data_IF_822207771524
#
_entry.id   IF_822207771524
#
_cell.length_a   1.000
_cell.length_b   1.000
_cell.length_c   1.000
_cell.angle_alpha   90.00
_cell.angle_beta   90.00
_cell.angle_gamma   90.00
#
_symmetry.space_group_name_H-M   'P 1'
#
loop_
_entity.id
_entity.type
_entity.pdbx_description
1 polymer ?
#
# COMPACT_ATOMS: atom_id res chain seq x y z
N UNK A 1 4.87 -21.55 -31.91
CA UNK A 1 4.69 -22.85 -30.73
C UNK A 1 5.89 -22.69 -30.03
N UNK A 2 6.16 -22.96 -29.00
CA UNK A 2 6.75 -22.39 -27.71
C UNK A 2 7.86 -21.34 -27.59
N UNK A 3 8.25 -20.78 -27.21
CA UNK A 3 8.53 -21.13 -25.43
C UNK A 3 7.67 -19.73 -24.38
N UNK A 4 6.29 -20.55 -23.62
CA UNK A 4 6.13 -20.00 -22.77
C UNK A 4 7.27 -20.68 -21.75
N UNK A 5 8.36 -19.93 -21.03
CA UNK A 5 8.95 -20.72 -19.67
C UNK A 5 8.09 -19.39 -19.02
N UNK A 6 7.51 -20.01 -17.89
CA UNK A 6 7.62 -20.34 -16.22
C UNK A 6 8.16 -19.16 -15.49
N UNK A 7 6.37 -18.76 -14.88
CA UNK A 7 7.04 -19.40 -13.07
C UNK A 7 8.11 -19.92 -13.04
N UNK A 8 9.29 -19.18 -12.23
CA UNK A 8 10.02 -20.79 -12.00
C UNK A 8 9.74 -21.82 -11.10
N UNK A 9 9.74 -23.42 -11.84
CA UNK A 9 8.86 -24.13 -10.81
C UNK A 9 9.40 -24.45 -9.67
N UNK A 10 10.21 -23.95 -9.47
CA UNK A 10 10.88 -23.71 -7.69
C UNK A 10 9.84 -22.95 -7.14
N UNK A 11 9.69 -21.86 -8.07
CA UNK A 11 8.90 -20.67 -6.49
C UNK A 11 7.46 -21.27 -6.71
N UNK A 12 6.63 -21.14 -7.82
CA UNK A 12 5.54 -22.34 -7.85
C UNK A 12 5.26 -23.07 -6.80
N UNK A 13 6.22 -24.05 -6.99
CA UNK A 13 6.64 -25.35 -6.51
C UNK A 13 6.57 -25.14 -4.61
N UNK A 14 7.65 -23.91 -4.66
CA UNK A 14 8.35 -23.73 -2.93
C UNK A 14 6.52 -23.20 -2.47
N UNK A 15 6.03 -22.40 -3.17
CA UNK A 15 4.64 -21.64 -2.47
C UNK A 15 3.58 -22.58 -2.09
N UNK A 16 3.49 -24.03 -3.10
CA UNK A 16 2.60 -24.72 -2.87
C UNK A 16 2.75 -25.66 -1.94
N UNK A 17 4.59 -26.15 -1.86
CA UNK A 17 4.56 -26.69 -0.86
C UNK A 17 4.69 -26.21 0.73
N UNK A 18 5.01 -25.02 0.77
CA UNK A 18 4.64 -24.00 2.06
C UNK A 18 3.28 -23.99 2.20
N UNK A 19 2.45 -24.22 1.48
CA UNK A 19 1.07 -23.80 1.50
C UNK A 19 0.42 -25.21 2.06
N UNK A 20 1.36 -26.54 1.18
CA UNK A 20 1.02 -27.80 1.53
C UNK A 20 1.43 -28.08 3.02
N UNK A 21 2.47 -27.53 3.58
CA UNK A 21 2.95 -27.72 4.81
C UNK A 21 2.43 -27.33 6.16
N UNK A 22 1.75 -25.74 5.88
CA UNK A 22 1.19 -25.35 6.53
C UNK A 22 -0.12 -25.92 6.93
N UNK A 23 -0.91 -25.83 5.57
CA UNK A 23 -2.14 -26.27 5.68
C UNK A 23 -2.27 -28.14 5.52
N UNK A 24 -1.27 -28.85 5.76
CA UNK A 24 -1.41 -30.35 5.78
C UNK A 24 -2.17 -30.87 4.42
N UNK A 25 -2.41 -30.49 3.48
CA UNK A 25 -2.67 -30.96 1.98
C UNK A 25 -1.86 -30.34 0.69
N UNK A 26 -2.73 -31.29 -0.40
CA UNK A 26 -2.35 -30.60 -1.76
C UNK A 26 -3.03 -29.59 -2.61
N UNK A 27 -2.58 -28.35 -2.69
CA UNK A 27 -3.24 -27.09 -3.38
C UNK A 27 -2.27 -27.44 -5.05
N UNK A 28 -3.45 -26.87 -5.85
CA UNK A 28 -3.58 -26.39 -7.23
C UNK A 28 -3.66 -25.04 -6.89
N UNK A 29 -2.93 -23.98 -7.39
CA UNK A 29 -2.83 -22.43 -7.84
C UNK A 29 -3.15 -22.48 -8.93
N UNK A 30 -4.56 -22.27 -9.07
CA UNK A 30 -5.68 -22.31 -9.89
C UNK A 30 -5.57 -20.73 -10.83
N UNK A 31 -5.48 -20.82 -12.04
CA UNK A 31 -5.63 -19.80 -12.68
C UNK A 31 -6.65 -19.04 -13.57
N UNK A 32 -7.66 -18.13 -12.83
CA UNK A 32 -8.50 -17.13 -14.25
C UNK A 32 -10.06 -16.91 -13.92
N UNK A 33 -10.11 -15.50 -13.73
CA UNK A 33 -11.73 -14.92 -14.57
C UNK A 33 -12.23 -13.86 -13.17
N UNK A 34 -12.92 -12.51 -13.19
CA UNK A 34 -12.85 -11.88 -14.70
C UNK A 34 -11.73 -10.73 -14.67
N UNK A 35 -10.89 -9.91 -15.69
CA UNK A 35 -10.33 -8.99 -15.90
C UNK A 35 -11.35 -7.65 -16.17
N UNK A 36 -11.33 -7.24 -15.10
CA UNK A 36 -11.90 -5.89 -15.11
C UNK A 36 -10.30 -4.91 -15.57
N UNK A 37 -11.05 -4.38 -16.88
CA UNK A 37 -9.72 -3.92 -17.53
C UNK A 37 -9.44 -2.36 -16.95
N UNK A 38 -8.78 -2.23 -15.66
CA UNK A 38 -8.32 -1.02 -15.07
C UNK A 38 -7.46 -0.34 -15.64
N UNK A 39 -8.18 0.53 -16.60
CA UNK A 39 -7.13 1.25 -17.28
C UNK A 39 -5.41 1.52 -17.17
N UNK A 40 -4.65 1.10 -17.17
CA UNK A 40 -2.57 1.62 -16.47
C UNK A 40 -2.48 2.44 -16.65
N UNK A 41 -2.56 3.64 -15.18
CA UNK A 41 -2.21 4.75 -15.25
C UNK A 41 -0.90 4.33 -14.96
N UNK A 42 0.08 5.01 -16.07
CA UNK A 42 1.52 5.71 -15.53
C UNK A 42 1.64 6.77 -14.71
N UNK A 43 3.01 6.66 -14.45
CA UNK A 43 3.47 8.19 -13.83
C UNK A 43 2.88 9.41 -14.43
N UNK A 44 3.31 9.56 -16.16
CA UNK A 44 3.20 10.53 -16.53
C UNK A 44 1.86 10.82 -16.95
N UNK A 45 0.83 9.43 -16.81
CA UNK A 45 -0.55 10.17 -16.84
C UNK A 45 -1.13 10.68 -15.40
N UNK A 46 -0.24 10.19 -14.25
CA UNK A 46 -0.77 10.87 -13.04
C UNK A 46 -0.31 12.39 -13.36
N UNK A 47 0.83 12.75 -13.46
CA UNK A 47 1.02 13.99 -13.71
C UNK A 47 0.32 14.85 -14.84
N UNK A 48 -0.24 14.54 -15.91
CA UNK A 48 -0.96 14.60 -16.71
C UNK A 48 -2.39 14.83 -16.46
N UNK A 49 -2.89 14.38 -15.32
CA UNK A 49 -4.23 14.14 -14.95
C UNK A 49 -4.45 15.18 -13.93
N UNK A 50 -3.02 15.69 -13.37
CA UNK A 50 -3.17 16.63 -12.02
C UNK A 50 -3.54 15.87 -11.09
N UNK A 51 -3.13 14.44 -11.07
CA UNK A 51 -3.75 13.78 -9.43
C UNK A 51 -2.53 14.28 -8.36
N UNK A 52 -1.36 13.62 -9.00
CA UNK A 52 -0.84 14.18 -7.72
C UNK A 52 0.89 15.02 -8.98
N UNK A 53 1.82 16.02 -8.27
CA UNK A 53 2.82 16.17 -8.99
C UNK A 53 4.28 15.10 -9.04
N UNK A 54 4.57 15.23 -9.75
CA UNK A 54 6.18 14.56 -9.97
C UNK A 54 7.08 14.48 -8.48
N UNK A 55 7.41 15.52 -8.07
CA UNK A 55 7.76 15.18 -6.27
C UNK A 55 7.03 14.42 -5.86
N UNK A 56 6.12 14.01 -5.51
CA UNK A 56 4.87 13.62 -4.85
C UNK A 56 5.57 12.27 -5.23
N UNK A 57 5.13 11.65 -6.55
CA UNK A 57 5.22 10.41 -6.87
C UNK A 57 6.92 9.75 -6.20
N UNK A 58 7.71 11.14 -7.04
CA UNK A 58 9.14 9.76 -6.20
C UNK A 58 9.02 10.00 -5.31
N UNK A 59 8.47 11.70 -4.09
CA UNK A 59 8.86 10.54 -2.62
C UNK A 59 8.06 9.77 -2.79
N UNK A 60 7.15 9.10 -2.69
CA UNK A 60 6.41 7.89 -2.28
C UNK A 60 7.28 6.61 -3.16
N UNK A 61 8.02 6.75 -4.22
CA UNK A 61 8.34 5.51 -4.51
C UNK A 61 10.02 5.46 -3.99
N UNK A 62 10.09 6.69 -3.28
CA UNK A 62 11.78 7.02 -2.58
C UNK A 62 11.36 6.11 -1.11
N UNK A 63 10.12 6.20 -0.16
CA UNK A 63 10.10 5.84 0.97
C UNK A 63 9.97 4.41 0.77
N UNK A 64 9.58 3.37 -0.30
CA UNK A 64 9.15 2.36 -0.60
C UNK A 64 10.41 1.43 -0.76
N UNK A 65 11.45 2.75 -1.33
CA UNK A 65 12.49 2.20 -1.98
C UNK A 65 13.58 1.84 -0.60
N UNK A 66 13.42 2.74 0.15
CA UNK A 66 13.78 2.53 1.18
C UNK A 66 13.09 1.99 3.17
N UNK A 67 12.93 0.80 1.76
CA UNK A 67 11.75 0.28 2.67
C UNK A 67 10.97 0.72 3.98
N UNK A 68 10.27 1.85 4.00
CA UNK A 68 9.69 2.49 4.90
C UNK A 68 7.96 2.53 4.43
N UNK A 69 7.20 1.11 5.32
CA UNK A 69 5.90 0.96 5.16
C UNK A 69 4.90 2.47 4.63
N UNK A 70 3.60 2.10 4.30
CA UNK A 70 2.43 2.74 4.06
C UNK A 70 1.37 2.40 3.88
N UNK A 71 -0.11 3.54 3.87
CA UNK A 71 -1.01 2.94 4.34
C UNK A 71 -1.40 3.92 3.03
N UNK A 72 -2.14 3.52 1.51
CA UNK A 72 -3.14 4.07 0.88
C UNK A 72 -4.65 4.03 1.09
N UNK A 73 -5.23 5.81 1.46
CA UNK A 73 -6.09 5.47 1.90
C UNK A 73 -7.27 6.70 1.23
N UNK A 74 -8.44 6.46 1.42
CA UNK A 74 -9.72 7.03 0.57
C UNK A 74 -10.90 6.37 0.40
N UNK A 75 -11.81 6.93 0.03
CA UNK A 75 -13.28 6.33 -0.35
C UNK A 75 -13.03 5.47 -1.16
N UNK A 76 -14.68 4.86 -1.52
CA UNK A 76 -14.86 3.99 -2.93
C UNK A 76 -14.20 4.41 -4.23
N UNK A 77 -13.73 3.97 -5.06
CA UNK A 77 -14.05 4.73 -6.14
C UNK A 77 -12.83 5.75 -6.54
N UNK A 78 -12.20 6.26 -5.18
CA UNK A 78 -11.09 7.53 -5.71
C UNK A 78 -9.75 6.68 -6.02
N UNK A 79 -9.21 5.91 -6.56
CA UNK A 79 -8.18 5.14 -7.42
C UNK A 79 -7.49 4.48 -6.50
N UNK A 80 -7.19 4.19 -5.28
CA UNK A 80 -6.56 4.00 -4.66
C UNK A 80 -5.85 2.62 -4.91
N UNK A 81 -5.92 1.42 -5.86
CA UNK A 81 -5.74 -0.12 -6.33
C UNK A 81 -5.08 0.58 -7.27
N UNK A 82 -5.64 1.68 -8.34
CA UNK A 82 -4.65 2.44 -9.41
C UNK A 82 -3.39 2.81 -8.81
N UNK A 83 -3.55 3.67 -7.96
CA UNK A 83 -2.18 4.28 -7.43
C UNK A 83 -1.12 3.14 -6.80
N UNK A 84 -2.21 2.40 -6.22
CA UNK A 84 -0.80 1.21 -5.63
C UNK A 84 -0.21 0.27 -6.77
N UNK A 85 -0.93 0.34 -7.66
CA UNK A 85 -0.29 -0.27 -8.97
C UNK A 85 0.78 0.15 -9.74
N UNK A 86 0.60 1.24 -9.83
CA UNK A 86 1.49 2.21 -10.25
C UNK A 86 2.71 2.37 -9.41
N UNK A 87 2.65 2.50 -8.10
CA UNK A 87 3.71 2.75 -7.18
C UNK A 87 4.12 1.55 -7.05
N UNK A 88 3.94 0.50 -6.95
CA UNK A 88 4.63 -0.82 -7.13
C UNK A 88 5.47 -1.14 -8.19
N UNK A 89 4.55 -0.68 -9.67
CA UNK A 89 5.16 -0.81 -10.64
C UNK A 89 6.86 -0.17 -11.14
N UNK A 90 6.87 1.12 -10.57
CA UNK A 90 7.70 2.15 -10.56
C UNK A 90 9.19 1.33 -9.93
N UNK A 91 8.79 0.64 -9.00
CA UNK A 91 9.91 -0.17 -8.01
C UNK A 91 11.02 -0.70 -9.02
N UNK A 92 12.42 -0.69 -8.72
CA UNK A 92 13.35 -2.00 -9.02
C UNK A 92 14.23 -2.85 -8.46
N UNK A 93 13.95 -4.18 -8.26
CA UNK A 93 14.59 -5.48 -8.41
C UNK A 93 13.99 -5.65 -6.85
N UNK A 94 12.95 -5.58 -6.84
CA UNK A 94 12.01 -6.07 -5.41
C UNK A 94 11.50 -7.10 -5.39
N UNK A 95 11.32 -7.70 -4.40
CA UNK A 95 10.52 -8.68 -4.62
C UNK A 95 9.29 -8.48 -3.58
N UNK A 96 7.83 -8.48 -4.43
CA UNK A 96 6.85 -8.09 -4.29
C UNK A 96 5.64 -9.41 -3.85
N UNK A 97 4.98 -9.30 -3.12
CA UNK A 97 4.33 -10.34 -2.54
C UNK A 97 2.90 -9.60 -2.16
N UNK A 98 1.76 -9.90 -3.40
CA UNK A 98 0.66 -9.09 -3.53
C UNK A 98 -0.33 -9.96 -2.79
N UNK A 99 -1.31 -10.03 -1.96
CA UNK A 99 -2.71 -10.31 -1.50
C UNK A 99 -3.75 -9.97 -2.07
N UNK A 100 -5.00 -10.25 -2.17
CA UNK A 100 -6.33 -9.99 -2.55
C UNK A 100 -7.36 -10.70 -2.10
N UNK A 101 -8.20 -9.73 -1.64
CA UNK A 101 -9.46 -10.65 -1.15
C UNK A 101 -10.61 -10.57 -2.18
N UNK A 102 -10.70 -11.99 -2.64
CA UNK A 102 -11.99 -12.38 -3.43
C UNK A 102 -11.40 -11.96 -5.04
N UNK A 103 -11.33 -10.92 -5.69
CA UNK A 103 -11.51 -10.74 -7.42
C UNK A 103 -10.14 -9.94 -7.22
N UNK A 104 -8.61 -10.24 -8.33
CA UNK A 104 -7.90 -9.65 -8.79
C UNK A 104 -8.15 -8.54 -9.45
N UNK A 105 -7.58 -7.70 -9.27
CA UNK A 105 -7.38 -6.28 -9.17
C UNK A 105 -6.57 -5.45 -9.38
N UNK A 106 -5.08 -6.53 -9.63
CA UNK A 106 -3.58 -5.94 -9.54
C UNK A 106 -3.55 -6.45 -11.50
N UNK A 107 -3.22 -6.01 -12.04
CA UNK A 107 -2.59 -6.19 -13.24
C UNK A 107 -1.13 -5.87 -13.28
N UNK A 108 -0.40 -6.22 -12.64
CA UNK A 108 1.46 -5.86 -12.14
C UNK A 108 1.74 -7.49 -12.42
N UNK A 109 2.77 -7.91 -13.51
CA UNK A 109 3.15 -8.85 -14.19
C UNK A 109 4.43 -8.75 -14.32
N UNK A 110 5.08 -10.12 -13.86
CA UNK A 110 6.93 -9.90 -13.60
C UNK A 110 7.16 -9.49 -14.93
N UNK A 111 6.39 -9.86 -16.07
CA UNK A 111 6.98 -9.38 -17.87
C UNK A 111 6.92 -7.61 -17.76
N UNK A 112 6.36 -7.30 -17.29
CA UNK A 112 5.77 -5.86 -17.29
C UNK A 112 6.68 -5.03 -16.40
N UNK A 113 6.77 -5.66 -15.52
CA UNK A 113 8.08 -4.60 -14.31
C UNK A 113 9.48 -5.82 -14.00
N UNK A 114 10.54 -4.57 -13.46
CA UNK A 114 11.55 -5.11 -13.16
C UNK A 114 11.94 -5.95 -11.83
N UNK A 115 10.65 -5.84 -11.53
CA UNK A 115 10.40 -6.60 -9.94
C UNK A 115 9.67 -8.05 -10.13
N UNK A 116 10.32 -9.32 -9.10
CA UNK A 116 9.54 -10.42 -9.12
C UNK A 116 8.25 -10.43 -8.01
N UNK A 117 6.93 -10.73 -8.89
CA UNK A 117 5.61 -10.45 -8.32
C UNK A 117 5.00 -11.47 -8.10
N UNK A 118 4.66 -11.95 -6.49
CA UNK A 118 4.05 -13.48 -6.04
C UNK A 118 2.29 -12.78 -6.20
N UNK A 119 1.65 -13.14 -6.92
CA UNK A 119 0.25 -12.90 -6.52
C UNK A 119 -0.46 -13.98 -5.72
N UNK A 120 -1.11 -13.59 -5.09
CA UNK A 120 -1.97 -14.29 -3.98
C UNK A 120 -3.33 -13.96 -3.85
N UNK A 121 -4.62 -14.87 -4.11
CA UNK A 121 -5.92 -14.38 -3.20
C UNK A 121 -6.52 -15.60 -2.81
N UNK A 122 -7.17 -15.01 -1.94
CA UNK A 122 -8.37 -15.82 -0.94
C UNK A 122 -8.80 -16.49 -1.77
N UNK A 123 -8.99 -17.70 -0.69
CA UNK A 123 -10.05 -18.76 -1.25
C UNK A 123 -10.91 -18.67 -0.21
N UNK A 124 -12.45 -19.33 -0.80
CA UNK A 124 -13.85 -18.97 -0.32
C UNK A 124 -14.54 -20.60 -0.47
N UNK A 125 -14.47 -21.71 0.50
CA UNK A 125 -15.27 -22.10 0.41
C UNK A 125 -16.29 -22.63 1.43
N UNK A 126 -17.48 -23.26 1.32
CA UNK A 126 -18.71 -23.86 2.14
C UNK A 126 -18.01 -24.48 3.35
N UNK A 127 -16.87 -25.34 3.63
CA UNK A 127 -16.11 -25.90 4.45
C UNK A 127 -14.92 -24.77 5.05
N UNK A 128 -14.82 -24.11 5.49
CA UNK A 128 -14.34 -23.29 6.43
C UNK A 128 -12.58 -23.56 6.36
N UNK A 129 -12.50 -25.32 6.83
CA UNK A 129 -11.25 -25.79 6.65
C UNK A 129 -10.41 -25.76 5.10
N UNK A 130 -11.37 -25.63 4.06
CA UNK A 130 -10.66 -25.27 3.09
C UNK A 130 -10.79 -23.85 2.19
N UNK A 131 -11.15 -22.92 3.25
CA UNK A 131 -11.12 -22.05 2.97
C UNK A 131 -9.76 -20.98 3.19
N UNK A 132 -9.23 -20.50 2.00
CA UNK A 132 -7.59 -19.88 2.15
C UNK A 132 -7.61 -18.11 2.86
N UNK A 133 -7.96 -18.07 4.28
CA UNK A 133 -7.75 -16.35 4.50
C UNK A 133 -6.67 -15.56 4.03
N UNK A 134 -6.44 -14.30 4.09
CA UNK A 134 -5.41 -13.45 4.45
C UNK A 134 -4.86 -13.75 5.02
N UNK A 135 -4.63 -14.19 6.48
CA UNK A 135 -3.83 -14.51 7.48
C UNK A 135 -2.77 -15.64 7.27
N UNK A 136 -3.30 -16.72 6.25
CA UNK A 136 -2.89 -18.22 6.02
C UNK A 136 -1.84 -17.54 4.78
N UNK A 137 -2.33 -16.24 4.09
CA UNK A 137 -1.00 -15.34 3.01
C UNK A 137 -0.31 -15.19 3.44
N UNK A 138 -0.24 -14.52 4.43
CA UNK A 138 0.52 -13.44 5.36
C UNK A 138 1.91 -14.66 6.28
N UNK A 139 1.08 -15.43 6.45
CA UNK A 139 2.42 -16.53 6.79
C UNK A 139 2.97 -17.19 6.10
N UNK A 140 2.37 -17.43 4.80
CA UNK A 140 3.39 -17.71 3.52
C UNK A 140 4.08 -16.70 2.90
N UNK A 141 3.74 -15.28 2.96
CA UNK A 141 4.30 -13.96 2.68
C UNK A 141 5.91 -14.00 3.54
N UNK A 142 5.66 -14.27 4.82
CA UNK A 142 6.70 -14.05 6.34
C UNK A 142 7.81 -15.29 5.46
N UNK A 143 7.39 -16.20 5.20
CA UNK A 143 7.93 -17.53 5.03
C UNK A 143 9.19 -17.34 3.42
N UNK A 144 8.16 -16.31 2.84
CA UNK A 144 9.38 -16.35 1.31
C UNK A 144 10.04 -15.53 1.39
N UNK A 145 9.69 -14.15 2.90
CA UNK A 145 10.90 -12.89 2.58
C UNK A 145 11.03 -12.27 1.74
N UNK A 146 9.68 -11.29 0.57
CA UNK A 146 9.81 -10.56 -0.27
C UNK A 146 10.16 -8.70 0.80
N UNK A 147 10.84 -8.74 -0.15
CA UNK A 147 11.16 -7.21 0.17
C UNK A 147 9.72 -6.32 0.60
N UNK A 148 9.06 -6.44 -0.22
CA UNK A 148 7.70 -6.06 -0.20
C UNK A 148 6.05 -6.97 0.20
N UNK A 149 5.06 -6.89 1.54
CA UNK A 149 3.83 -7.55 1.41
C UNK A 149 3.09 -6.32 0.71
N UNK A 150 2.36 -6.56 -0.37
CA UNK A 150 1.28 -5.62 -0.56
C UNK A 150 -0.27 -6.06 -0.39
N UNK A 151 -1.13 -5.49 0.74
CA UNK A 151 -2.09 -5.59 0.87
C UNK A 151 -3.23 -5.48 0.23
N UNK A 152 -4.02 -5.59 -0.95
CA UNK A 152 -4.60 -4.51 -2.00
C UNK A 152 -5.48 -4.14 -1.22
N UNK A 153 -6.85 -4.97 -0.03
CA UNK A 153 -7.52 -4.35 0.66
C UNK A 153 -7.40 -4.42 1.91
N UNK A 154 -7.62 -3.55 3.48
CA UNK A 154 -7.01 -3.98 4.56
C UNK A 154 -8.99 -3.56 5.07
N UNK A 155 -9.46 -4.67 5.34
CA UNK A 155 -10.62 -5.12 5.66
C UNK A 155 -11.54 -5.25 6.98
N UNK A 156 -10.57 -6.38 7.33
CA UNK A 156 -10.90 -6.71 9.13
C UNK A 156 -9.61 -6.90 9.81
N UNK A 157 -9.43 -8.59 10.64
CA UNK A 157 -8.71 -8.37 11.66
C UNK A 157 -7.50 -8.72 11.13
N UNK A 158 -7.23 -8.80 9.57
CA UNK A 158 -5.69 -9.20 9.18
C UNK A 158 -4.93 -8.28 9.14
N UNK A 159 -5.46 -6.87 9.37
CA UNK A 159 -4.66 -5.41 10.32
C UNK A 159 -3.69 -5.71 11.05
N UNK A 160 -4.25 -6.76 12.07
CA UNK A 160 -3.70 -7.25 13.35
C UNK A 160 -2.49 -8.06 12.76
N UNK A 161 -2.48 -8.58 12.11
CA UNK A 161 -1.04 -9.73 12.20
C UNK A 161 -0.53 -8.52 11.11
N UNK A 162 -0.91 -7.67 10.47
CA UNK A 162 -0.40 -6.97 9.31
C UNK A 162 0.85 -5.70 9.93
N UNK A 163 -0.11 -5.12 11.09
CA UNK A 163 0.87 -4.33 11.64
C UNK A 163 1.89 -4.91 12.39
N UNK A 164 1.55 -5.89 13.10
CA UNK A 164 3.25 -7.08 13.74
C UNK A 164 4.12 -7.73 12.69
N UNK A 165 3.81 -7.68 11.16
CA UNK A 165 4.88 -8.09 10.21
C UNK A 165 5.50 -6.99 10.14
N UNK A 166 4.83 -5.54 9.80
CA UNK A 166 5.87 -4.51 9.34
C UNK A 166 6.30 -4.02 10.73
N UNK A 167 6.14 -3.89 12.23
CA UNK A 167 7.15 -3.78 12.95
C UNK A 167 7.87 -4.72 13.38
N UNK A 168 7.85 -5.43 12.60
CA UNK A 168 8.90 -7.07 12.48
C UNK A 168 9.95 -6.54 11.47
N UNK A 169 9.64 -5.39 10.98
CA UNK A 169 11.09 -5.29 9.68
C UNK A 169 10.31 -5.13 8.28
N UNK A 170 9.46 -6.07 7.57
CA UNK A 170 8.56 -6.20 6.78
C UNK A 170 8.41 -4.97 6.09
N UNK A 171 9.09 -4.52 4.58
CA UNK A 171 7.90 -3.50 4.01
C UNK A 171 6.64 -4.20 3.60
N UNK A 172 5.46 -3.39 4.67
CA UNK A 172 4.19 -3.36 4.25
C UNK A 172 3.76 -2.07 3.12
N UNK A 173 2.69 -2.01 2.44
CA UNK A 173 1.70 -1.47 1.69
C UNK A 173 0.20 -2.12 1.64
N UNK A 174 -0.57 -1.06 1.81
CA UNK A 174 -2.19 -1.26 1.53
C UNK A 174 -3.01 -0.47 1.41
N UNK A 175 -4.31 -1.01 0.85
CA UNK A 175 -5.40 0.46 0.86
C UNK A 175 -5.85 0.08 2.21
N UNK A 176 -6.66 1.30 1.91
CA UNK A 176 -7.44 0.99 3.27
C UNK A 176 -8.86 2.09 3.04
N UNK A 177 -10.23 1.99 3.41
CA UNK A 177 -11.28 2.84 3.31
C UNK A 177 -11.31 3.85 4.38
N UNK A 178 -10.83 4.78 4.14
CA UNK A 178 -11.23 5.94 5.04
C UNK A 178 -11.44 7.34 4.92
N UNK A 179 -12.06 8.40 5.75
CA UNK A 179 -12.81 9.66 5.46
C UNK A 179 -11.78 10.51 5.22
N UNK A 180 -10.36 10.53 6.12
CA UNK A 180 -9.74 11.25 5.65
C UNK A 180 -8.14 10.43 6.27
N UNK A 181 -7.23 11.35 5.84
CA UNK A 181 -5.70 10.98 6.63
C UNK A 181 -5.60 10.64 8.03
N UNK A 182 -6.06 11.31 9.13
CA UNK A 182 -6.10 11.44 10.66
C UNK A 182 -7.20 9.89 10.78
N UNK A 183 -8.50 9.91 10.77
CA UNK A 183 -9.22 9.05 10.73
C UNK A 183 -8.63 7.87 10.33
N UNK A 184 -7.90 7.50 9.35
CA UNK A 184 -7.14 6.56 9.03
C UNK A 184 -6.35 5.62 10.25
N UNK A 185 -5.65 6.01 11.08
CA UNK A 185 -4.92 6.07 11.99
C UNK A 185 -5.97 4.94 12.99
N UNK A 186 -7.56 5.80 13.04
CA UNK A 186 -8.30 5.35 13.97
C UNK A 186 -9.37 4.09 13.43
N UNK A 187 -9.42 4.08 11.82
CA UNK A 187 -9.91 2.94 11.08
C UNK A 187 -9.43 1.93 11.02
N UNK A 188 -7.69 1.77 11.19
CA UNK A 188 -6.71 1.05 11.38
C UNK A 188 -6.93 0.11 12.58
N UNK A 189 -6.68 1.31 13.73
CA UNK A 189 -6.76 0.32 15.00
C UNK A 189 -8.33 -0.17 15.37
N UNK A 190 -9.30 0.43 15.24
CA UNK A 190 -10.93 -0.32 14.73
C UNK A 190 -10.55 -1.78 14.36
N UNK A 191 -10.08 -1.72 12.89
CA UNK A 191 -9.39 -3.30 12.30
C UNK A 191 -8.73 -4.21 12.98
N UNK A 192 -7.69 -3.56 13.67
CA UNK A 192 -6.75 -4.30 14.51
C UNK A 192 -7.62 -5.18 15.76
N UNK A 193 -8.70 -4.41 16.44
CA UNK A 193 -9.57 -4.32 17.73
C UNK A 193 -10.53 -5.97 17.48
N UNK A 194 -10.76 -5.85 15.82
CA UNK A 194 -11.17 -6.98 15.68
C UNK A 194 -10.51 -8.52 15.56
N UNK A 195 -9.21 -8.60 16.01
CA UNK A 195 -8.54 -9.74 15.70
C UNK A 195 -7.75 -9.94 17.48
N UNK A 196 -7.85 -8.94 17.85
CA UNK A 196 -7.15 -9.04 19.56
C UNK A 196 -8.07 -7.97 20.63
N UNK A 197 -7.15 -8.53 21.88
CA UNK A 197 -8.23 -7.43 23.00
C UNK A 197 -7.56 -6.65 23.43
N UNK A 198 -6.47 -6.14 23.19
CA UNK A 198 -5.76 -5.41 23.06
C UNK A 198 -5.96 -4.05 23.24
N UNK A 199 -5.60 -3.06 24.30
CA UNK A 199 -6.14 -1.69 24.62
C UNK A 199 -6.15 -0.64 23.27
N UNK A 200 -6.91 0.07 23.26
CA UNK A 200 -6.74 1.32 22.13
C UNK A 200 -5.85 2.33 21.93
N UNK A 201 -5.20 2.26 22.83
CA UNK A 201 -4.00 3.36 23.11
C UNK A 201 -2.56 2.44 22.11
N UNK A 202 -2.42 1.26 22.80
CA UNK A 202 -1.83 0.47 22.95
C UNK A 202 -1.48 -0.09 20.88
N UNK A 203 -2.78 -0.24 20.71
CA UNK A 203 -3.02 -0.78 19.32
C UNK A 203 -2.75 0.70 18.22
N UNK A 204 -3.11 1.67 18.80
CA UNK A 204 -2.64 3.14 17.97
C UNK A 204 -1.03 3.19 17.86
N UNK A 205 -0.61 2.95 19.01
CA UNK A 205 0.81 3.23 19.06
C UNK A 205 1.43 1.91 17.85
N UNK A 206 0.98 1.07 17.94
CA UNK A 206 1.06 -0.18 17.27
C UNK A 206 1.30 0.10 15.73
N UNK A 207 -0.26 1.01 15.48
CA UNK A 207 -0.29 0.92 14.11
C UNK A 207 0.33 2.27 13.46
N UNK A 208 0.55 3.46 14.28
CA UNK A 208 1.36 4.21 13.97
C UNK A 208 2.69 3.95 13.60
N UNK A 209 3.56 3.06 14.76
CA UNK A 209 4.98 2.14 14.14
C UNK A 209 4.99 1.62 12.82
N UNK A 210 3.86 0.86 12.72
CA UNK A 210 3.85 0.32 11.46
C UNK A 210 3.84 0.76 10.23
N UNK A 211 2.97 1.80 10.18
CA UNK A 211 2.52 2.95 9.09
C UNK A 211 2.68 4.02 9.22
N UNK A 212 3.98 4.68 9.19
CA UNK A 212 4.21 6.27 9.12
C UNK A 212 3.69 7.07 8.53
N UNK A 213 3.49 6.62 7.32
CA UNK A 213 2.95 7.68 6.37
C UNK A 213 1.47 6.77 5.74
N UNK A 214 0.85 7.65 5.54
CA UNK A 214 -0.97 8.06 5.19
C UNK A 214 -0.66 8.94 3.59
N UNK A 215 -1.05 7.97 2.67
CA UNK A 215 -1.26 8.59 1.41
C UNK A 215 -2.49 8.81 0.80
N UNK A 216 -3.17 10.11 1.37
CA UNK A 216 -4.83 10.07 1.07
C UNK A 216 -5.18 10.64 -0.29
N UNK A 217 -6.25 9.37 -1.21
CA UNK A 217 -6.65 9.65 -1.98
C UNK A 217 -8.01 10.14 -2.50
N UNK A 218 -8.23 11.19 -2.94
CA UNK A 218 -9.88 11.78 -2.98
C UNK A 218 -10.19 11.80 -4.43
N UNK A 219 -11.29 11.23 -5.29
CA UNK A 219 -11.96 12.15 -6.39
C UNK A 219 -12.85 13.10 -6.03
N UNK A 220 -12.49 14.39 -6.22
CA UNK A 220 -13.02 15.40 -6.08
C UNK A 220 -14.98 15.62 -6.49
N UNK A 221 -15.73 16.29 -6.62
CA UNK A 221 -16.61 16.50 -7.12
C UNK A 221 -17.16 16.89 -8.53
N UNK A 222 -15.63 17.59 -8.92
CA UNK A 222 -15.57 17.39 -10.18
C UNK A 222 -15.30 16.30 -11.06
N UNK A 223 -15.38 15.08 -9.97
CA UNK A 223 -15.02 13.96 -10.50
C UNK A 223 -13.23 13.54 -11.07
N UNK A 224 -12.30 14.72 -11.00
CA UNK A 224 -10.97 14.63 -10.99
C UNK A 224 -10.58 13.88 -9.48
N UNK A 225 -9.24 12.94 -9.45
CA UNK A 225 -8.97 12.07 -8.68
C UNK A 225 -7.56 13.01 -8.16
N UNK A 226 -7.29 13.42 -6.65
CA UNK A 226 -5.90 13.85 -6.40
C UNK A 226 -5.54 13.04 -5.22
N UNK A 227 -3.77 13.14 -5.03
CA UNK A 227 -3.61 12.79 -4.18
C UNK A 227 -3.61 14.11 -2.82
N UNK A 228 -5.07 14.58 -2.19
CA UNK A 228 -4.89 15.38 -1.51
C UNK A 228 -4.27 15.70 -0.25
N UNK A 229 -3.38 14.52 -0.11
CA UNK A 229 -2.75 14.76 1.16
C UNK A 229 -1.59 13.61 1.37
N UNK A 230 -0.37 14.14 1.63
CA UNK A 230 0.26 12.78 2.39
C UNK A 230 0.64 13.23 3.54
N UNK A 231 0.47 12.60 4.90
CA UNK A 231 1.06 12.59 5.74
C UNK A 231 1.81 11.40 6.37
N UNK A 232 2.47 12.30 7.45
CA UNK A 232 3.71 11.61 8.04
C UNK A 232 3.07 11.61 9.68
N UNK A 233 3.46 10.35 10.51
CA UNK A 233 2.77 10.37 11.99
C UNK A 233 4.61 10.17 12.54
N UNK A 234 4.46 11.21 13.42
CA UNK A 234 5.80 11.60 13.75
C UNK A 234 5.24 10.88 15.66
N UNK A 235 6.33 9.87 16.17
CA UNK A 235 6.21 9.33 17.89
C UNK A 235 7.29 10.10 17.83
N UNK A 236 7.23 10.70 19.22
CA UNK A 236 8.52 11.25 20.05
C UNK A 236 8.61 10.42 20.48
N UNK A 237 9.80 10.49 21.58
CA UNK A 237 10.52 10.14 22.77
C UNK A 237 10.00 9.81 23.59
N UNK A 238 8.60 10.09 24.47
CA UNK A 238 7.85 10.31 25.60
C UNK A 238 6.56 9.07 24.89
N UNK A 239 6.10 8.83 23.35
CA UNK A 239 5.50 8.45 22.95
C UNK A 239 4.21 8.64 22.34
N UNK A 240 4.71 9.94 22.39
CA UNK A 240 3.11 10.79 21.94
C UNK A 240 3.57 11.13 20.59
N UNK A 241 1.54 11.09 20.01
CA UNK A 241 1.76 11.09 18.76
C UNK A 241 1.58 12.47 17.69
N UNK A 242 2.16 12.89 16.42
CA UNK A 242 1.95 14.09 16.41
C UNK A 242 1.75 13.34 14.80
N UNK A 243 0.68 14.45 13.95
CA UNK A 243 0.65 14.44 12.72
C UNK A 243 1.20 15.65 12.04
N UNK A 244 1.97 15.45 11.11
CA UNK A 244 3.29 16.07 9.80
C UNK A 244 2.25 15.76 8.39
N UNK A 245 1.40 17.32 7.76
CA UNK A 245 0.90 16.94 6.35
C UNK A 245 2.38 17.25 5.89
N UNK A 246 2.75 16.26 5.22
CA UNK A 246 4.16 16.41 4.02
C UNK A 246 3.46 17.33 2.96
N UNK A 247 2.93 16.62 1.97
CA UNK A 247 2.16 17.44 0.49
C UNK A 247 0.69 17.56 1.13
N UNK A 248 -0.38 18.45 0.61
CA UNK A 248 -1.38 18.74 0.41
C UNK A 248 -1.97 19.54 -1.23
N UNK A 249 -3.38 18.85 -1.50
CA UNK A 249 -3.98 19.69 -2.49
C UNK A 249 -4.38 20.83 -1.73
N UNK A 250 -4.36 22.41 -1.79
CA UNK A 250 -5.47 23.05 -1.33
C UNK A 250 -6.28 23.61 -2.72
N UNK A 251 -7.25 23.31 -2.30
CA UNK A 251 -8.85 24.07 -3.03
C UNK A 251 -8.32 25.37 -2.90
N UNK A 252 -8.59 26.23 -3.91
CA UNK A 252 -8.54 27.34 -3.84
C UNK A 252 -10.05 28.09 -4.11
N UNK A 253 -10.80 27.68 -5.16
CA UNK A 253 -12.23 27.51 -5.36
C UNK A 253 -13.19 26.23 -5.79
N UNK A 254 -14.46 26.35 -5.77
CA UNK A 254 -15.22 25.30 -5.91
C UNK A 254 -16.24 26.07 -6.88
N UNK A 255 -16.44 25.87 -8.20
CA UNK A 255 -17.33 26.49 -9.04
C UNK A 255 -18.54 25.94 -9.68
N UNK A 256 -19.70 26.45 -9.33
CA UNK A 256 -21.15 25.54 -9.53
C UNK A 256 -21.33 26.08 -10.93
N UNK A 257 -22.18 25.50 -12.26
CA UNK A 257 -22.84 26.47 -13.46
C UNK A 257 -23.33 25.49 -14.35
N UNK A 258 -24.27 25.61 -14.19
CA UNK A 258 -25.42 24.61 -15.25
C UNK A 258 -25.18 23.09 -14.48
N UNK A 259 -25.45 23.14 -13.40
CA UNK A 259 -25.19 21.57 -12.63
C UNK A 259 -23.71 20.54 -13.08
N UNK A 260 -22.49 21.78 -13.37
CA UNK A 260 -21.34 21.18 -13.16
C UNK A 260 -20.52 21.53 -12.23
N UNK A 261 -20.07 20.90 -11.53
CA UNK A 261 -18.53 21.20 -10.48
C UNK A 261 -17.67 21.13 -11.31
N UNK A 262 -16.82 22.57 -10.95
CA UNK A 262 -15.06 22.46 -11.14
C UNK A 262 -14.78 22.84 -10.09
N UNK A 263 -13.40 22.04 -9.40
CA UNK A 263 -12.62 22.21 -8.39
C UNK A 263 -11.24 22.85 -8.70
N UNK A 264 -11.10 24.28 -8.47
CA UNK A 264 -9.47 24.67 -8.44
C UNK A 264 -8.08 24.36 -7.69
N UNK A 265 -7.97 24.91 -7.78
CA UNK A 265 -6.48 24.28 -6.68
C UNK A 265 -5.32 23.87 -6.91
N UNK A 266 -4.60 23.56 -6.24
CA UNK A 266 -3.12 23.69 -6.19
C UNK A 266 -2.65 22.49 -5.28
N UNK A 267 -1.27 21.68 -5.57
CA UNK A 267 -0.69 21.18 -4.80
C UNK A 267 0.65 22.14 -4.20
N UNK A 268 0.98 21.80 -2.71
CA UNK A 268 1.66 22.29 -1.96
C UNK A 268 2.48 21.48 -0.92
N UNK A 269 4.01 21.51 -1.21
CA UNK A 269 4.82 21.10 0.02
C UNK A 269 4.51 21.72 0.70
N UNK A 270 4.08 20.94 2.52
CA UNK A 270 3.37 22.02 3.16
C UNK A 270 4.46 21.75 4.44
N UNK A 271 5.67 20.65 4.56
CA UNK A 271 6.26 20.39 5.53
C UNK A 271 7.19 19.29 4.83
N UNK A 272 8.73 18.87 5.65
CA UNK A 272 9.43 18.35 5.28
C UNK A 272 9.65 17.01 6.30
N UNK A 273 10.03 15.70 5.64
CA UNK A 273 9.97 14.97 7.00
C UNK A 273 10.77 14.95 8.13
N UNK A 274 10.30 14.39 9.14
CA UNK A 274 10.83 14.67 10.19
C UNK A 274 12.33 14.04 11.07
N UNK A 275 12.80 14.38 11.46
CA UNK A 275 14.17 13.44 12.16
C UNK A 275 14.33 12.45 12.49
N UNK A 276 12.98 11.64 12.63
CA UNK A 276 12.85 10.30 12.91
C UNK A 276 13.08 9.64 11.58
N UNK A 277 12.19 10.28 10.54
CA UNK A 277 12.05 9.76 9.06
C UNK A 277 13.43 9.70 8.46
N UNK A 278 14.14 10.78 8.32
CA UNK A 278 15.35 10.88 7.92
C UNK A 278 16.06 9.86 8.65
N UNK A 279 16.27 10.09 9.87
CA UNK A 279 17.15 8.84 10.66
C UNK A 279 16.88 7.47 9.93
N UNK A 280 15.33 7.25 9.80
CA UNK A 280 14.53 5.65 9.94
C UNK A 280 15.35 5.36 7.99
N UNK A 281 15.51 6.53 6.84
CA UNK A 281 15.79 6.31 5.85
C UNK A 281 17.03 5.81 5.57
N UNK A 282 17.86 6.87 6.34
CA UNK A 282 19.34 6.53 6.50
C UNK A 282 19.77 5.19 7.13
N UNK A 283 19.75 4.43 8.13
CA UNK A 283 18.85 3.24 8.33
C UNK A 283 19.07 1.96 7.80
N UNK A 284 17.90 2.50 6.84
CA UNK A 284 17.11 1.50 5.67
C UNK A 284 18.56 1.64 4.85
N UNK A 285 19.67 2.10 4.47
CA UNK A 285 20.58 2.35 3.66
C UNK A 285 20.66 3.14 2.70
N UNK A 286 18.94 4.25 2.64
CA UNK A 286 19.99 5.58 2.05
C UNK A 286 20.76 6.22 1.88
N UNK A 287 21.80 6.61 0.64
CA UNK A 287 22.62 7.76 0.99
C UNK A 287 22.40 8.52 1.14
N UNK A 288 22.80 9.51 2.05
CA UNK A 288 23.23 11.25 2.37
C UNK A 288 22.74 12.20 1.45
N UNK A 289 23.35 12.10 0.02
CA UNK A 289 23.48 12.74 -1.14
C UNK A 289 21.99 12.49 -2.01
N UNK A 290 21.08 11.86 -1.40
CA UNK A 290 20.10 11.15 -1.87
C UNK A 290 18.82 11.91 -0.97
N UNK A 291 19.23 11.93 0.49
CA UNK A 291 18.41 12.68 1.39
C UNK A 291 18.30 13.92 1.37
N UNK A 292 19.53 14.37 1.26
CA UNK A 292 20.05 15.83 1.01
C UNK A 292 19.39 16.75 -0.78
N UNK A 293 19.51 15.86 -1.66
CA UNK A 293 18.73 16.31 -2.76
C UNK A 293 17.26 16.24 -2.73
N UNK A 294 16.44 15.52 -1.71
CA UNK A 294 15.23 15.41 -1.22
C UNK A 294 14.77 16.59 -0.51
N UNK A 295 15.56 17.06 0.20
CA UNK A 295 15.47 18.12 1.37
C UNK A 295 15.54 19.36 0.68
N UNK A 296 16.11 19.64 -0.50
CA UNK A 296 16.49 20.94 -1.13
C UNK A 296 16.31 21.26 -1.98
N UNK A 297 14.84 20.38 -2.56
CA UNK A 297 13.85 20.59 -3.31
C UNK A 297 12.41 21.49 -2.85
#
# INVERSE_FOLDING_TARGET
MKELRFIEENTKDKIENILNKIANREFLVDQSIPLINLHKLDKEDFIKNETATEEMLDFINLLLTYNTSMCIAGNCGSGKTVLLNEILEELINKTIFIIESGSREFELKDKDTKNTVIHSTTVYNKDENLSIKVEDLLAVAVSIKPDIICLGEMRSKEVFYLQEIARAGYTVIGTVHSNDSIHTYKRLVNLCKEGTNIDYDILMKFVTEAFPIIVYVKQLDDKSRKITEIMECVVDEDGNIFYSTLFRYKITENIIRDDYFTVNGCFEKVNNISNNMKKRLLKNGMPYSELEKFLNT
#
